data_IF_811682140319
#
_entry.id   IF_811682140319
#
_cell.length_a   1.000
_cell.length_b   1.000
_cell.length_c   1.000
_cell.angle_alpha   90.00
_cell.angle_beta   90.00
_cell.angle_gamma   90.00
#
_symmetry.space_group_name_H-M   'P 1'
#
loop_
_entity.id
_entity.type
_entity.pdbx_description
1 polymer ?
#
# COMPACT_ATOMS: atom_id res chain seq x y z
N UNK A 1 22.61 31.68 -19.48
CA UNK A 1 21.42 31.75 -19.21
C UNK A 1 21.43 30.20 -18.46
N UNK A 2 22.02 30.10 -17.24
CA UNK A 2 21.64 28.59 -16.30
C UNK A 2 20.57 28.01 -16.73
N UNK A 3 20.26 27.37 -17.07
CA UNK A 3 19.20 26.26 -16.85
C UNK A 3 18.96 25.91 -15.41
N UNK A 4 18.33 26.50 -14.19
CA UNK A 4 18.37 25.60 -13.17
C UNK A 4 17.45 24.47 -13.72
N UNK A 5 17.83 23.47 -13.45
CA UNK A 5 17.18 22.32 -13.06
C UNK A 5 16.24 22.38 -12.05
N UNK A 6 14.68 22.12 -11.64
CA UNK A 6 14.24 22.57 -10.73
C UNK A 6 14.45 21.48 -9.55
N UNK A 7 15.59 21.46 -8.46
CA UNK A 7 15.93 20.42 -7.68
C UNK A 7 14.51 19.25 -6.79
N UNK A 8 13.32 19.39 -7.78
CA UNK A 8 12.34 18.83 -7.01
C UNK A 8 12.69 17.37 -7.79
N UNK A 9 12.17 16.47 -7.16
CA UNK A 9 11.93 15.01 -8.00
C UNK A 9 10.52 15.43 -8.80
N UNK A 10 11.05 15.00 -10.36
CA UNK A 10 10.11 15.10 -10.83
C UNK A 10 8.14 14.19 -10.48
N UNK A 11 7.43 14.60 -10.00
CA UNK A 11 6.35 13.76 -9.35
C UNK A 11 5.93 12.78 -10.17
N UNK A 12 6.36 11.25 -9.34
CA UNK A 12 6.05 9.66 -9.42
C UNK A 12 5.02 9.71 -11.09
N UNK A 13 5.39 9.28 -11.85
CA UNK A 13 4.62 9.01 -12.76
C UNK A 13 3.22 7.98 -12.56
N UNK A 14 2.99 7.76 -11.29
CA UNK A 14 2.10 6.96 -10.23
C UNK A 14 1.39 7.85 -9.47
N UNK A 15 2.19 9.23 -8.95
CA UNK A 15 1.80 10.16 -8.04
C UNK A 15 0.64 10.87 -8.87
N UNK A 16 1.01 11.18 -9.96
CA UNK A 16 0.48 11.85 -11.34
C UNK A 16 -0.66 10.98 -12.25
N UNK A 17 -0.66 10.01 -12.20
CA UNK A 17 -1.76 8.98 -12.18
C UNK A 17 -3.03 9.26 -11.16
N UNK A 18 -2.63 9.37 -10.23
CA UNK A 18 -3.47 9.04 -8.82
C UNK A 18 -4.55 10.71 -8.87
N UNK A 19 -3.75 11.62 -8.92
CA UNK A 19 -4.19 12.78 -8.95
C UNK A 19 -4.65 13.17 -10.31
N UNK A 20 -4.63 12.40 -11.27
CA UNK A 20 -6.19 12.41 -12.69
C UNK A 20 -7.12 11.68 -12.04
N UNK A 21 -6.36 10.65 -11.09
CA UNK A 21 -8.17 10.07 -11.05
C UNK A 21 -9.03 10.95 -10.02
N UNK A 22 -8.02 11.62 -8.96
CA UNK A 22 -9.04 12.65 -8.20
C UNK A 22 -9.69 13.42 -8.54
N UNK A 23 -9.42 14.27 -9.17
CA UNK A 23 -9.27 15.73 -10.10
C UNK A 23 -10.66 15.11 -11.07
N UNK A 24 -10.38 13.77 -11.85
CA UNK A 24 -11.47 13.12 -13.03
C UNK A 24 -13.06 13.06 -11.69
N UNK A 25 -13.02 12.71 -10.76
CA UNK A 25 -13.95 12.51 -9.68
C UNK A 25 -14.34 13.56 -9.50
N UNK A 26 -13.46 14.82 -9.46
CA UNK A 26 -13.97 16.03 -8.94
C UNK A 26 -14.84 16.87 -9.94
N UNK A 27 -14.62 16.70 -11.07
CA UNK A 27 -14.88 17.87 -12.39
C UNK A 27 -15.64 17.20 -13.04
N UNK A 28 -15.75 15.83 -13.33
CA UNK A 28 -16.55 14.78 -14.43
C UNK A 28 -17.48 13.92 -13.99
N UNK A 29 -17.68 13.35 -12.72
CA UNK A 29 -18.59 12.30 -12.56
C UNK A 29 -19.16 13.08 -11.02
N UNK A 30 -18.82 13.36 -9.98
CA UNK A 30 -19.60 13.50 -9.36
C UNK A 30 -19.50 12.43 -8.07
N UNK A 31 -19.62 11.03 -9.14
CA UNK A 31 -19.59 9.96 -8.98
C UNK A 31 -18.42 8.84 -8.36
N UNK A 32 -17.75 8.80 -7.11
CA UNK A 32 -16.54 7.79 -6.86
C UNK A 32 -16.49 6.31 -7.61
N UNK A 33 -17.61 5.56 -7.53
CA UNK A 33 -17.99 4.08 -7.81
C UNK A 33 -18.21 4.09 -9.36
N UNK A 34 -18.54 5.09 -10.51
CA UNK A 34 -18.37 4.83 -11.84
C UNK A 34 -16.78 5.38 -12.03
N UNK A 35 -16.43 6.42 -11.61
CA UNK A 35 -14.20 6.42 -11.81
C UNK A 35 -14.29 5.94 -11.61
N UNK A 36 -14.35 4.94 -10.68
CA UNK A 36 -13.08 3.57 -9.74
C UNK A 36 -13.57 2.54 -11.29
N UNK A 37 -14.46 2.37 -11.58
CA UNK A 37 -14.81 1.60 -12.75
C UNK A 37 -14.06 2.01 -14.24
N UNK A 38 -13.98 3.21 -14.57
CA UNK A 38 -13.71 3.72 -15.46
C UNK A 38 -11.65 3.42 -14.97
N UNK A 39 -11.31 3.91 -14.73
CA UNK A 39 -9.73 3.75 -14.23
C UNK A 39 -8.99 2.50 -13.98
N UNK A 40 -9.97 1.54 -13.51
CA UNK A 40 -9.85 0.12 -13.38
C UNK A 40 -9.08 -0.06 -11.55
N UNK A 41 -10.03 1.05 -10.46
CA UNK A 41 -9.45 0.84 -9.48
C UNK A 41 -10.41 0.57 -8.18
N UNK A 42 -9.67 -0.15 -7.46
CA UNK A 42 -10.80 -0.21 -6.29
C UNK A 42 -11.37 0.92 -5.74
N UNK A 43 -12.60 0.78 -5.30
CA UNK A 43 -12.63 2.32 -4.31
C UNK A 43 -12.06 2.47 -2.94
N UNK A 44 -11.97 1.69 -2.07
CA UNK A 44 -10.58 1.56 -1.24
C UNK A 44 -9.23 1.91 -1.34
N UNK A 45 -8.63 1.68 -2.52
CA UNK A 45 -7.96 2.25 -2.83
C UNK A 45 -7.95 4.04 -3.26
N UNK A 46 -8.83 4.26 -3.72
CA UNK A 46 -9.41 5.62 -3.56
C UNK A 46 -9.60 6.52 -2.86
N UNK A 47 -10.24 5.68 -2.10
CA UNK A 47 -9.87 6.66 -0.51
C UNK A 47 -9.24 6.58 0.70
N UNK A 48 -8.67 5.68 0.37
CA UNK A 48 -7.23 5.64 0.64
C UNK A 48 -5.88 6.64 0.13
N UNK A 49 -6.01 6.98 -1.03
CA UNK A 49 -5.51 7.89 -1.73
C UNK A 49 -5.91 9.39 -1.25
N UNK A 50 -7.42 9.38 -1.11
CA UNK A 50 -8.09 10.83 -1.00
C UNK A 50 -7.71 11.59 0.32
N UNK A 51 -8.09 10.68 1.48
CA UNK A 51 -7.74 10.90 2.76
C UNK A 51 -5.93 11.38 2.87
N UNK A 52 -5.33 11.09 2.38
CA UNK A 52 -3.58 11.53 2.07
C UNK A 52 -3.58 12.34 1.17
N UNK A 53 -4.48 12.53 0.47
CA UNK A 53 -4.57 14.05 -0.62
C UNK A 53 -4.71 15.04 0.45
N UNK A 54 -6.30 15.07 1.21
CA UNK A 54 -6.52 15.80 2.42
C UNK A 54 -5.46 16.55 3.26
N UNK A 55 -4.50 15.47 3.72
CA UNK A 55 -4.39 15.61 4.81
C UNK A 55 -2.71 16.19 4.27
N UNK A 56 -1.70 15.63 3.39
CA UNK A 56 -0.41 16.46 2.52
C UNK A 56 -0.63 17.21 1.41
N UNK A 57 -1.18 17.03 0.57
CA UNK A 57 -1.91 17.45 -0.72
C UNK A 57 -1.24 16.48 -1.98
N UNK A 58 -0.44 17.23 -2.78
CA UNK A 58 -0.17 16.16 -3.73
C UNK A 58 1.15 15.41 -3.44
N UNK A 59 1.88 15.98 -2.51
CA UNK A 59 3.05 15.26 -1.63
C UNK A 59 2.05 13.96 -1.06
N UNK A 60 1.37 13.42 -0.33
CA UNK A 60 0.65 12.27 0.04
C UNK A 60 0.22 11.09 -1.06
N UNK A 61 0.63 11.38 -2.50
CA UNK A 61 0.27 10.99 -3.43
C UNK A 61 1.34 9.66 -3.98
N UNK A 62 2.73 10.66 -3.67
CA UNK A 62 3.72 9.72 -3.97
C UNK A 62 4.17 8.51 -3.65
N UNK A 63 5.21 8.08 -4.49
CA UNK A 63 5.03 6.11 -4.13
C UNK A 63 5.93 6.20 -2.27
N UNK A 64 5.07 6.04 -1.79
CA UNK A 64 6.26 5.52 -0.16
C UNK A 64 6.22 4.12 -0.13
N UNK A 65 7.86 4.22 0.33
CA UNK A 65 8.35 2.68 0.49
C UNK A 65 7.67 1.73 1.55
N UNK A 66 6.51 0.84 0.99
CA UNK A 66 6.59 -0.27 1.79
C UNK A 66 7.11 -1.03 2.56
N UNK A 67 8.33 -0.90 2.64
CA UNK A 67 9.04 -1.34 3.62
C UNK A 67 8.92 -2.22 5.28
N UNK A 68 8.53 -2.78 5.82
CA UNK A 68 8.08 -3.52 6.93
C UNK A 68 9.43 -2.35 8.11
N UNK A 69 8.62 -1.74 8.80
CA UNK A 69 9.23 -0.97 9.56
C UNK A 69 10.52 -2.25 10.45
N UNK A 70 10.14 -2.96 10.53
CA UNK A 70 10.69 -4.06 11.45
C UNK A 70 12.33 -4.82 10.70
N UNK A 71 12.31 -4.05 9.54
CA UNK A 71 14.24 -4.56 9.26
C UNK A 71 15.14 -3.10 9.50
N UNK A 72 14.55 -2.21 10.00
CA UNK A 72 15.46 -1.12 10.61
C UNK A 72 15.51 -0.92 12.00
N UNK A 73 15.07 -1.85 12.89
CA UNK A 73 15.84 -2.50 14.34
C UNK A 73 16.27 -3.72 13.87
N UNK A 74 17.43 -3.16 14.40
CA UNK A 74 18.61 -5.07 14.50
C UNK A 74 20.06 -4.63 13.22
N UNK A 75 21.19 -4.00 13.54
CA UNK A 75 22.20 -4.49 13.86
C UNK A 75 22.74 -3.64 15.35
N UNK A 76 21.74 -4.31 16.56
CA UNK A 76 22.42 -5.09 18.18
C UNK A 76 21.51 -5.96 18.12
N UNK A 77 22.00 -7.75 17.96
CA UNK A 77 21.60 -8.63 18.32
C UNK A 77 20.99 -9.51 19.71
N UNK A 78 19.75 -9.28 18.95
CA UNK A 78 18.89 -10.03 20.15
C UNK A 78 18.41 -11.71 19.22
N UNK A 79 19.25 -12.68 20.46
CA UNK A 79 19.24 -13.99 19.92
C UNK A 79 16.97 -14.86 20.12
N UNK A 80 16.59 -13.99 19.56
CA UNK A 80 15.11 -13.93 20.23
C UNK A 80 14.47 -14.86 18.64
N UNK A 81 15.21 -14.31 17.76
CA UNK A 81 14.50 -14.06 16.48
C UNK A 81 14.91 -15.75 15.67
N UNK A 82 16.30 -16.62 16.12
CA UNK A 82 16.29 -17.79 15.76
C UNK A 82 15.62 -19.04 16.06
N UNK A 83 14.93 -18.17 17.03
CA UNK A 83 13.97 -19.62 17.50
C UNK A 83 12.50 -19.77 17.14
N UNK A 84 12.02 -18.50 16.34
CA UNK A 84 11.11 -18.25 15.14
C UNK A 84 11.21 -19.24 13.66
N UNK A 85 12.63 -19.04 13.37
CA UNK A 85 13.19 -19.29 11.88
C UNK A 85 13.02 -20.76 11.98
N UNK A 86 12.98 -21.61 12.67
CA UNK A 86 13.29 -23.07 13.16
C UNK A 86 11.69 -23.84 13.16
N UNK A 87 10.73 -23.29 12.83
CA UNK A 87 9.35 -23.92 13.15
C UNK A 87 8.45 -23.15 12.94
N UNK A 88 7.44 -23.05 11.84
CA UNK A 88 5.89 -23.25 11.46
C UNK A 88 5.83 -23.94 10.28
N UNK A 89 5.31 -24.89 9.76
CA UNK A 89 5.03 -25.50 8.65
C UNK A 89 4.07 -25.05 8.30
N UNK A 90 4.16 -24.99 6.66
CA UNK A 90 3.26 -23.85 5.86
C UNK A 90 1.84 -24.23 5.63
N UNK A 91 1.14 -23.43 5.89
CA UNK A 91 -1.05 -23.24 6.24
C UNK A 91 -1.12 -24.02 4.91
N UNK A 92 -1.18 -25.59 4.48
CA UNK A 92 -1.63 -26.11 3.40
C UNK A 92 -2.39 -28.02 4.04
N UNK A 93 -2.90 -27.65 5.22
CA UNK A 93 -3.60 -28.40 5.34
C UNK A 93 -4.31 -28.39 6.53
N UNK A 94 -5.75 -28.28 6.83
CA UNK A 94 -6.56 -28.48 7.98
C UNK A 94 -8.02 -29.12 6.86
N UNK A 95 -8.00 -30.22 6.14
CA UNK A 95 -8.66 -30.94 5.69
C UNK A 95 -8.19 -32.24 6.33
N UNK A 96 -8.98 -32.60 7.14
CA UNK A 96 -9.23 -34.08 7.84
C UNK A 96 -8.43 -33.77 8.90
N UNK A 97 -9.12 -34.09 10.30
CA UNK A 97 -9.11 -35.57 10.88
C UNK A 97 -9.70 -35.34 12.07
N UNK A 98 -11.01 -35.83 11.76
CA UNK A 98 -12.17 -36.44 12.29
C UNK A 98 -11.65 -37.53 12.99
N UNK A 99 -12.72 -38.15 13.99
CA UNK A 99 -13.31 -39.59 14.74
C UNK A 99 -11.91 -39.87 15.49
N UNK A 100 -12.22 -39.37 16.72
CA UNK A 100 -12.57 -40.99 17.17
C UNK A 100 -12.73 -40.91 19.42
N UNK A 101 -13.67 -40.69 19.98
CA UNK A 101 -13.59 -41.53 21.64
C UNK A 101 -15.27 -41.48 21.44
N UNK A 102 -16.49 -42.64 21.88
CA UNK A 102 -16.68 -43.06 22.64
C UNK A 102 -16.02 -44.86 23.37
N UNK A 103 -16.37 -45.07 24.50
CA UNK A 103 -16.33 -44.53 25.87
C UNK A 103 -15.45 -45.35 26.64
#
# INVERSE_FOLDING_TARGET
MPKSKPTTPPLDREAKRRLAVIRHVEEVTGNVAMSCRYFGISRQAYYTWYRRYQAEGVDGLRTRSKAPRLLLAELSETPIVTAITAGQPTTRARVCLAAAQPA
#
